data_IF_416236265997
#
_entry.id   IF_416236265997
#
_cell.length_a   1.000
_cell.length_b   1.000
_cell.length_c   1.000
_cell.angle_alpha   90.00
_cell.angle_beta   90.00
_cell.angle_gamma   90.00
#
_symmetry.space_group_name_H-M   'P 1'
#
loop_
_entity.id
_entity.type
_entity.pdbx_description
1 polymer ?
#
# COMPACT_ATOMS: atom_id res chain seq x y z
N UNK A 1 -12.03 4.97 -16.44
CA UNK A 1 -11.26 5.84 -15.43
C UNK A 1 -11.51 5.53 -13.76
N UNK A 2 -10.35 5.89 -13.30
CA UNK A 2 -10.52 5.39 -11.75
C UNK A 2 -11.57 6.41 -10.86
N UNK A 3 -12.05 5.10 -10.37
CA UNK A 3 -12.99 5.29 -9.51
C UNK A 3 -12.44 6.05 -8.06
N UNK A 4 -11.48 4.98 -7.66
CA UNK A 4 -10.54 5.21 -6.26
C UNK A 4 -9.11 6.12 -6.86
N UNK A 5 -8.95 7.42 -6.45
CA UNK A 5 -8.00 8.20 -6.50
C UNK A 5 -7.13 8.00 -5.08
N UNK A 6 -6.00 6.88 -4.58
CA UNK A 6 -6.32 6.79 -3.32
C UNK A 6 -4.44 7.35 -2.77
N UNK A 7 -4.35 6.88 -1.42
CA UNK A 7 -3.23 7.58 -1.22
C UNK A 7 -2.92 6.08 0.18
N UNK A 8 -2.25 5.46 0.30
CA UNK A 8 -1.50 5.32 1.88
C UNK A 8 -1.44 6.40 2.67
N UNK A 9 -1.91 5.94 4.27
CA UNK A 9 -1.62 6.35 5.20
C UNK A 9 -0.83 5.28 6.20
N UNK A 10 0.12 5.63 6.51
CA UNK A 10 0.52 4.47 7.62
C UNK A 10 0.42 5.27 8.86
N UNK A 11 -0.08 4.53 10.08
CA UNK A 11 -0.73 4.96 11.34
C UNK A 11 1.05 4.23 12.31
N UNK A 12 1.00 5.07 13.16
CA UNK A 12 2.49 4.06 14.22
C UNK A 12 2.29 5.74 14.95
N UNK A 13 3.39 5.39 15.96
CA UNK A 13 3.63 6.16 17.56
C UNK A 13 3.82 7.73 16.74
N UNK A 14 4.43 7.60 15.51
CA UNK A 14 4.87 9.09 15.25
C UNK A 14 4.29 9.46 14.17
N UNK A 15 3.40 9.40 14.61
CA UNK A 15 1.97 9.73 13.53
C UNK A 15 1.89 11.16 13.62
N UNK A 16 1.78 11.88 13.33
CA UNK A 16 1.55 13.70 13.30
C UNK A 16 0.19 13.73 13.62
N UNK A 17 -0.12 15.18 13.36
CA UNK A 17 -1.64 15.30 13.38
C UNK A 17 -2.13 14.34 12.27
N UNK A 18 -3.32 13.12 12.48
CA UNK A 18 -3.90 12.76 11.76
C UNK A 18 -5.07 12.91 11.02
N UNK A 19 -6.08 14.38 11.49
CA UNK A 19 -7.03 14.85 10.92
C UNK A 19 -6.35 15.79 9.91
N UNK A 20 -5.13 16.77 10.31
CA UNK A 20 -4.64 17.85 9.29
C UNK A 20 -4.19 17.13 9.11
N UNK A 21 -3.65 15.90 8.16
CA UNK A 21 -2.69 15.30 7.28
C UNK A 21 -3.63 14.69 6.03
N UNK A 22 -5.31 14.21 6.75
CA UNK A 22 -5.84 13.77 6.08
C UNK A 22 -7.26 14.68 5.32
N UNK A 23 -6.98 15.88 6.25
CA UNK A 23 -7.37 17.30 5.68
C UNK A 23 -6.90 17.64 3.71
N UNK A 24 -5.28 17.44 3.85
CA UNK A 24 -4.24 17.84 3.06
C UNK A 24 -4.27 16.63 2.07
N UNK A 25 -4.82 15.36 2.51
CA UNK A 25 -4.84 14.07 1.42
C UNK A 25 -6.17 14.55 0.77
N UNK A 26 -7.34 15.07 1.15
CA UNK A 26 -8.77 15.17 0.46
C UNK A 26 -8.79 16.24 -0.03
N UNK A 27 -7.89 17.59 0.17
CA UNK A 27 -8.33 18.76 -0.50
C UNK A 27 -7.15 18.98 -1.41
N UNK A 28 -5.99 18.52 -0.89
CA UNK A 28 -4.88 19.07 -1.89
C UNK A 28 -3.94 17.79 -2.95
N UNK A 29 -4.22 16.86 -2.56
CA UNK A 29 -4.22 15.46 -3.46
C UNK A 29 -5.34 15.29 -3.96
N UNK A 30 -6.36 15.67 -3.44
CA UNK A 30 -7.54 15.50 -3.98
C UNK A 30 -7.73 13.77 -4.12
N UNK A 31 -7.50 13.34 -3.34
CA UNK A 31 -8.00 11.89 -3.34
C UNK A 31 -9.44 11.24 -2.70
N UNK A 32 -10.22 10.57 -3.28
CA UNK A 32 -11.34 10.19 -2.88
C UNK A 32 -11.18 9.08 -1.23
N UNK A 33 -9.85 8.16 -1.75
CA UNK A 33 -10.13 7.45 -0.53
C UNK A 33 -8.66 7.14 -0.20
N UNK A 34 -8.58 6.41 1.44
CA UNK A 34 -7.26 6.46 2.36
C UNK A 34 -7.83 5.30 2.34
N UNK A 35 -5.96 4.59 2.22
CA UNK A 35 -5.97 3.20 2.60
C UNK A 35 -4.90 3.37 4.00
N UNK A 36 -5.85 3.23 4.95
CA UNK A 36 -5.52 3.25 6.50
C UNK A 36 -4.52 1.95 6.89
N UNK A 37 -3.23 1.92 6.97
CA UNK A 37 -2.23 0.75 7.56
C UNK A 37 -1.99 0.97 8.89
N UNK A 38 -2.22 0.22 9.98
CA UNK A 38 -2.09 0.16 10.89
C UNK A 38 -2.02 -1.42 11.87
N UNK A 39 -1.00 -1.40 12.87
CA UNK A 39 -1.30 -2.74 13.54
C UNK A 39 -2.00 -2.42 14.84
N UNK A 40 -2.67 -1.39 15.43
CA UNK A 40 -3.42 -1.33 16.49
C UNK A 40 -4.66 -0.88 16.17
N UNK A 41 -5.45 -1.73 16.08
CA UNK A 41 -6.87 -1.98 16.23
C UNK A 41 -7.61 -0.56 16.01
N UNK A 42 -7.43 0.29 17.38
CA UNK A 42 -8.25 1.20 18.22
C UNK A 42 -7.93 2.57 17.20
N UNK A 43 -6.86 2.72 17.14
CA UNK A 43 -5.96 3.59 16.17
C UNK A 43 -6.50 3.92 14.70
N UNK A 44 -6.37 2.55 14.32
CA UNK A 44 -6.87 2.30 12.87
C UNK A 44 -8.50 2.91 12.25
N UNK A 45 -9.25 2.47 13.41
CA UNK A 45 -10.59 2.85 13.25
C UNK A 45 -10.91 4.39 13.81
N UNK A 46 -9.85 4.63 14.79
CA UNK A 46 -10.01 6.27 15.22
C UNK A 46 -9.99 7.19 13.79
N UNK A 47 -8.11 6.75 13.23
CA UNK A 47 -8.47 7.53 11.91
C UNK A 47 -9.20 7.00 10.69
N UNK A 48 -9.79 6.25 10.77
CA UNK A 48 -11.13 5.59 9.93
C UNK A 48 -12.06 6.34 10.11
N UNK A 49 -12.78 6.97 11.29
CA UNK A 49 -13.71 7.78 11.99
C UNK A 49 -12.88 9.03 10.80
N UNK A 50 -12.20 9.97 11.45
CA UNK A 50 -11.74 10.75 10.98
C UNK A 50 -12.01 11.33 9.67
N UNK A 51 -11.56 10.24 8.79
CA UNK A 51 -11.16 10.04 6.92
C UNK A 51 -12.73 10.04 6.41
N UNK A 52 -13.71 9.50 7.25
CA UNK A 52 -15.37 9.37 6.58
C UNK A 52 -15.97 10.47 7.18
N UNK A 53 -15.71 11.07 8.08
CA UNK A 53 -16.27 12.87 8.61
C UNK A 53 -15.60 13.91 7.59
N UNK A 54 -14.12 13.49 7.07
CA UNK A 54 -14.05 14.61 6.03
C UNK A 54 -14.52 14.20 4.58
N UNK A 55 -14.85 13.22 4.32
CA UNK A 55 -15.83 12.52 3.28
C UNK A 55 -15.02 11.61 2.34
N UNK A 56 -14.05 11.08 2.87
CA UNK A 56 -12.99 10.17 2.04
C UNK A 56 -13.64 8.81 2.19
N UNK A 57 -13.62 7.65 0.91
CA UNK A 57 -13.43 6.34 1.56
C UNK A 57 -12.42 5.74 2.14
N UNK A 58 -12.59 4.90 3.23
CA UNK A 58 -11.74 4.11 3.64
C UNK A 58 -11.52 2.58 3.33
N UNK A 59 -10.40 2.53 3.12
CA UNK A 59 -9.92 1.09 2.91
C UNK A 59 -8.93 0.80 4.42
N UNK A 60 -8.92 0.31 5.41
CA UNK A 60 -8.80 -0.46 6.52
C UNK A 60 -8.05 -1.72 5.90
N UNK A 61 -6.57 -1.66 6.63
CA UNK A 61 -5.60 -2.65 5.73
C UNK A 61 -4.80 -2.97 7.75
N UNK A 62 -5.56 -3.87 8.58
CA UNK A 62 -4.66 -4.28 9.93
C UNK A 62 -3.10 -4.81 8.69
N UNK A 63 -1.91 -4.34 9.69
CA UNK A 63 -0.91 -4.80 9.35
C UNK A 63 -0.07 -5.16 10.53
N UNK A 64 -0.41 -6.76 10.76
CA UNK A 64 0.56 -7.36 11.81
C UNK A 64 1.53 -8.31 11.77
N UNK A 65 2.43 -8.13 11.12
CA UNK A 65 3.56 -9.06 10.20
C UNK A 65 3.93 -9.92 11.76
N UNK A 66 4.18 -10.81 11.32
CA UNK A 66 4.97 -11.76 12.64
C UNK A 66 4.19 -12.40 13.50
N UNK A 67 2.60 -12.18 13.64
CA UNK A 67 1.50 -12.53 14.36
C UNK A 67 1.63 -14.03 13.78
N UNK A 68 1.07 -14.82 15.08
CA UNK A 68 0.70 -16.06 14.72
C UNK A 68 -1.18 -16.47 14.10
N UNK A 69 -0.84 -16.97 12.90
CA UNK A 69 -2.16 -17.00 12.79
C UNK A 69 -3.54 -16.97 13.16
N UNK A 70 -3.45 -17.95 14.41
CA UNK A 70 -4.92 -17.66 14.99
C UNK A 70 -4.87 -16.28 15.88
N UNK A 71 -3.83 -15.39 16.34
CA UNK A 71 -3.81 -14.19 16.56
C UNK A 71 -4.15 -12.94 15.79
N UNK A 72 -3.76 -13.19 14.53
CA UNK A 72 -3.81 -12.50 13.11
C UNK A 72 -5.18 -12.79 13.02
N UNK A 73 -6.13 -13.96 12.85
CA UNK A 73 -7.65 -14.05 13.28
C UNK A 73 -8.38 -13.33 14.12
N UNK A 74 -7.85 -13.55 15.11
CA UNK A 74 -8.86 -12.86 16.40
C UNK A 74 -8.62 -11.29 16.05
N UNK A 75 -7.53 -11.15 15.92
CA UNK A 75 -7.33 -9.58 15.63
C UNK A 75 -8.12 -8.92 14.92
N UNK A 76 -8.19 -9.81 13.23
CA UNK A 76 -9.45 -9.43 12.15
C UNK A 76 -10.57 -9.44 12.35
N UNK A 77 -11.00 -10.28 13.16
CA UNK A 77 -12.48 -10.64 13.69
C UNK A 77 -12.68 -9.06 14.73
N UNK A 78 -12.07 -8.92 15.66
CA UNK A 78 -12.11 -7.52 16.19
C UNK A 78 -11.89 -6.25 15.44
N UNK A 79 -11.52 -6.27 14.05
CA UNK A 79 -11.50 -4.78 13.72
C UNK A 79 -12.44 -5.45 12.39
N UNK A 80 -12.75 -6.54 12.38
CA UNK A 80 -14.00 -6.32 10.92
C UNK A 80 -15.76 -6.07 12.16
N UNK A 81 -15.73 -6.71 13.09
CA UNK A 81 -16.72 -5.85 13.74
C UNK A 81 -16.52 -4.52 14.32
N UNK A 82 -15.09 -3.81 14.34
CA UNK A 82 -15.37 -2.38 14.54
C UNK A 82 -15.47 -1.64 13.14
N UNK A 83 -14.98 -2.52 11.69
CA UNK A 83 -15.29 -1.71 10.95
C UNK A 83 -16.90 -2.27 10.04
N UNK A 84 -17.61 -3.34 10.50
CA UNK A 84 -19.29 -2.92 10.90
C UNK A 84 -19.91 -1.56 11.07
N UNK A 85 -19.26 -1.44 12.51
CA UNK A 85 -19.97 -0.30 13.18
C UNK A 85 -20.20 0.99 12.23
N UNK A 86 -18.92 1.26 11.43
CA UNK A 86 -18.83 2.41 10.48
C UNK A 86 -18.82 2.06 9.52
N UNK A 87 -19.09 1.12 8.91
CA UNK A 87 -20.40 1.07 7.69
C UNK A 87 -21.65 0.94 7.70
N UNK A 88 -22.34 1.01 8.98
CA UNK A 88 -23.39 1.07 9.37
C UNK A 88 -23.82 2.77 9.52
N UNK A 89 -22.94 3.27 9.78
CA UNK A 89 -23.16 4.80 9.75
C UNK A 89 -22.75 5.75 8.64
N UNK A 90 -21.88 5.11 7.87
CA UNK A 90 -20.97 5.31 6.38
C UNK A 90 -21.36 4.49 5.44
N UNK A 91 -22.52 4.30 5.12
CA UNK A 91 -22.12 2.99 4.25
C UNK A 91 -21.69 3.68 2.77
N UNK A 92 -21.52 2.30 1.77
CA UNK A 92 -20.68 2.27 0.75
C UNK A 92 -18.79 2.40 1.18
N UNK A 93 -18.67 3.34 2.06
CA UNK A 93 -17.20 4.03 1.84
C UNK A 93 -16.18 2.98 2.98
N UNK A 94 -16.34 1.59 3.68
CA UNK A 94 -15.58 1.20 4.16
C UNK A 94 -15.14 -0.31 3.32
N UNK A 95 -14.00 -0.33 3.30
CA UNK A 95 -13.57 -1.58 2.77
C UNK A 95 -12.98 -2.46 3.70
N UNK A 96 -12.52 -3.40 4.01
CA UNK A 96 -11.69 -4.13 4.51
C UNK A 96 -11.06 -5.00 3.96
N UNK A 97 -9.71 -5.00 4.06
CA UNK A 97 -8.28 -6.12 3.98
C UNK A 97 -8.28 -7.17 4.90
N UNK A 98 -8.49 -8.06 4.42
CA UNK A 98 -8.15 -9.20 5.43
C UNK A 98 -6.65 -9.82 5.50
N UNK A 99 -5.91 -9.16 4.58
CA UNK A 99 -4.53 -9.55 4.86
C UNK A 99 -3.37 -8.51 3.81
N UNK A 100 -2.30 -8.64 3.50
CA UNK A 100 -1.25 -8.30 2.69
C UNK A 100 -0.19 -9.00 2.77
N UNK A 101 -0.28 -9.64 1.40
CA UNK A 101 1.34 -10.40 1.26
C UNK A 101 1.90 -11.60 2.24
N UNK A 102 0.93 -12.09 2.79
CA UNK A 102 0.71 -13.16 3.95
C UNK A 102 2.34 -14.14 3.68
N UNK A 103 2.31 -14.58 2.16
CA UNK A 103 3.41 -15.58 2.10
C UNK A 103 4.98 -15.40 2.56
N UNK A 104 5.03 -13.95 3.14
CA UNK A 104 5.91 -13.51 3.57
C UNK A 104 5.60 -12.70 4.91
N UNK A 105 5.06 -12.18 4.89
CA UNK A 105 4.29 -11.61 6.48
C UNK A 105 3.68 -12.58 7.46
N UNK A 106 2.99 -13.56 6.72
CA UNK A 106 2.12 -14.31 8.14
C UNK A 106 3.23 -15.78 8.17
N UNK A 107 3.41 -15.87 9.62
CA UNK A 107 4.46 -16.98 10.17
C UNK A 107 3.74 -18.31 9.79
N UNK A 108 4.59 -19.21 9.07
CA UNK A 108 4.15 -20.65 8.73
C UNK A 108 3.94 -20.95 7.20
N UNK A 109 3.70 -20.17 6.38
CA UNK A 109 3.01 -19.96 5.06
C UNK A 109 5.09 -20.46 4.46
N UNK A 110 5.72 -19.87 4.63
CA UNK A 110 7.35 -19.55 3.79
C UNK A 110 8.23 -20.20 5.72
N UNK A 111 9.29 -20.67 5.62
CA UNK A 111 10.07 -21.02 6.51
C UNK A 111 10.93 -19.88 6.57
N UNK A 112 11.04 -19.73 8.16
CA UNK A 112 11.86 -18.84 8.53
C UNK A 112 11.22 -17.85 9.56
N UNK A 113 11.96 -16.96 10.73
CA UNK A 113 11.33 -16.43 11.75
C UNK A 113 11.56 -14.93 11.30
N UNK A 114 11.60 -14.53 10.45
CA UNK A 114 11.49 -13.37 10.07
C UNK A 114 10.92 -12.70 8.80
N UNK A 115 9.97 -12.05 8.46
CA UNK A 115 9.52 -11.36 7.21
C UNK A 115 10.50 -11.43 5.73
N UNK A 116 11.45 -10.62 6.45
CA UNK A 116 12.63 -10.08 5.53
C UNK A 116 13.48 -11.81 4.71
N UNK A 117 13.52 -12.59 5.67
CA UNK A 117 14.37 -13.70 5.83
C UNK A 117 13.30 -14.65 4.39
N UNK A 118 12.20 -14.79 4.83
CA UNK A 118 10.93 -15.16 4.22
C UNK A 118 10.87 -14.87 2.68
N UNK A 119 10.87 -13.61 2.64
CA UNK A 119 10.83 -12.75 1.53
C UNK A 119 12.03 -13.28 0.81
N UNK A 120 13.53 -12.85 1.11
CA UNK A 120 14.94 -13.70 0.54
C UNK A 120 14.17 -15.20 0.32
N UNK A 121 13.73 -16.06 0.63
CA UNK A 121 14.08 -17.25 0.23
C UNK A 121 12.62 -17.50 -0.94
N UNK A 122 11.81 -16.74 -1.08
CA UNK A 122 10.74 -16.71 -1.95
C UNK A 122 11.56 -16.21 -3.06
N UNK A 123 11.96 -14.87 -3.78
CA UNK A 123 12.62 -14.34 -3.97
C UNK A 123 14.00 -15.23 -4.62
N UNK A 124 14.56 -16.50 -3.97
CA UNK A 124 15.39 -16.97 -4.06
C UNK A 124 14.82 -18.56 -4.98
N UNK A 125 14.15 -18.96 -4.29
CA UNK A 125 13.47 -20.20 -4.81
C UNK A 125 12.42 -20.67 -5.05
N UNK A 126 11.36 -19.46 -5.69
CA UNK A 126 10.22 -19.04 -6.07
C UNK A 126 9.59 -20.34 -6.91
N UNK A 127 10.16 -20.91 -7.61
CA UNK A 127 9.56 -22.06 -8.47
C UNK A 127 9.63 -23.30 -7.40
N UNK A 128 10.39 -23.80 -6.39
CA UNK A 128 10.49 -24.77 -5.65
C UNK A 128 9.33 -24.66 -4.46
N UNK A 129 8.77 -23.43 -4.21
CA UNK A 129 7.97 -22.90 -2.54
C UNK A 129 6.73 -22.50 -2.80
N UNK A 130 6.32 -22.72 -4.29
CA UNK A 130 5.21 -22.04 -4.98
C UNK A 130 4.13 -22.93 -4.62
N UNK A 131 3.91 -24.22 -4.85
CA UNK A 131 3.05 -25.41 -4.67
C UNK A 131 2.97 -25.31 -2.80
N UNK A 132 3.61 -24.89 -2.30
CA UNK A 132 3.94 -24.72 -0.57
C UNK A 132 2.72 -23.62 -0.69
N UNK A 133 3.65 -22.55 -0.83
CA UNK A 133 3.02 -21.05 -0.95
C UNK A 133 1.32 -20.87 -1.08
N UNK A 134 1.15 -21.70 -2.40
CA UNK A 134 -0.37 -21.70 -2.76
C UNK A 134 -1.34 -22.49 -1.86
N UNK A 135 -0.59 -23.94 -1.25
CA UNK A 135 -2.02 -24.52 -0.67
C UNK A 135 -1.73 -23.77 1.03
N UNK A 136 -0.77 -23.22 1.20
CA UNK A 136 -1.06 -22.77 2.31
C UNK A 136 -1.53 -21.55 2.76
N UNK A 137 -1.16 -19.98 1.79
CA UNK A 137 -1.75 -19.04 1.79
C UNK A 137 -3.24 -19.27 1.69
N UNK A 138 -3.55 -20.18 0.48
CA UNK A 138 -5.10 -20.49 0.27
C UNK A 138 -6.14 -21.04 1.35
N UNK A 139 -5.40 -22.03 2.47
CA UNK A 139 -6.01 -22.16 3.61
C UNK A 139 -5.88 -20.77 4.89
N UNK A 140 -4.94 -20.14 4.55
CA UNK A 140 -5.10 -18.86 5.68
C UNK A 140 -6.18 -17.60 5.09
N UNK A 141 -6.06 -17.80 3.34
CA UNK A 141 -7.30 -16.84 3.17
C UNK A 141 -8.65 -17.21 3.28
N UNK A 142 -8.77 -18.26 3.13
CA UNK A 142 -10.27 -18.83 3.48
C UNK A 142 -10.78 -19.11 4.57
N UNK A 143 -9.73 -19.04 5.91
CA UNK A 143 -9.98 -18.83 7.34
C UNK A 143 -10.05 -17.16 7.54
N UNK A 144 -9.38 -16.28 6.50
CA UNK A 144 -9.64 -14.80 6.89
C UNK A 144 -10.45 -14.33 6.41
N UNK A 145 -11.09 -14.60 5.31
CA UNK A 145 -12.14 -14.50 4.64
C UNK A 145 -13.80 -14.40 5.43
N UNK A 146 -13.52 -16.03 6.02
CA UNK A 146 -14.49 -16.89 6.70
C UNK A 146 -14.39 -15.89 8.23
N UNK A 147 -13.61 -15.40 8.86
CA UNK A 147 -13.29 -14.47 9.54
C UNK A 147 -14.27 -13.02 9.66
N UNK A 148 -13.93 -12.67 8.89
CA UNK A 148 -13.88 -11.32 8.41
C UNK A 148 -15.96 -11.12 8.09
N UNK A 149 -16.27 -12.37 7.02
CA UNK A 149 -17.59 -12.00 7.07
C UNK A 149 -18.61 -12.77 8.10
N UNK A 150 -17.71 -12.78 9.33
CA UNK A 150 -18.92 -13.22 10.46
C UNK A 150 -19.38 -11.62 10.77
N UNK A 151 -18.57 -10.63 10.92
CA UNK A 151 -18.70 -9.81 11.76
C UNK A 151 -18.87 -8.26 10.29
N UNK A 152 -18.43 -8.78 9.22
CA UNK A 152 -18.51 -7.30 8.43
C UNK A 152 -18.95 -7.67 7.11
N UNK A 153 -20.04 -6.68 6.91
CA UNK A 153 -21.03 -7.23 5.38
C UNK A 153 -20.76 -5.70 4.39
N UNK A 154 -19.65 -5.28 4.50
CA UNK A 154 -19.21 -4.45 3.25
C UNK A 154 -18.01 -4.94 2.00
N UNK A 155 -17.41 -4.49 1.30
CA UNK A 155 -16.40 -5.19 0.37
C UNK A 155 -15.37 -5.49 1.23
N UNK A 156 -14.89 -6.88 0.96
CA UNK A 156 -13.75 -7.14 1.21
C UNK A 156 -12.27 -7.30 0.14
N UNK A 157 -11.35 -7.65 0.48
CA UNK A 157 -9.93 -7.75 -0.40
C UNK A 157 -9.01 -8.60 0.33
N UNK A 158 -7.74 -8.11 -0.59
CA UNK A 158 -6.59 -9.30 0.10
C UNK A 158 -5.53 -8.00 -0.86
N UNK A 159 -4.33 -7.54 -0.31
CA UNK A 159 -3.20 -7.40 -0.90
C UNK A 159 -2.17 -8.19 -1.43
N UNK A 160 -2.28 -8.75 -2.29
CA UNK A 160 -0.96 -10.08 -3.06
C UNK A 160 -0.09 -9.34 -3.85
N UNK A 161 0.78 -10.26 -2.91
CA UNK A 161 2.28 -9.93 -3.80
C UNK A 161 2.33 -10.28 -5.57
N UNK A 162 3.01 -9.97 -5.97
CA UNK A 162 3.35 -10.40 -7.42
C UNK A 162 3.57 -11.58 -7.90
N UNK A 163 3.92 -12.57 -6.57
CA UNK A 163 4.06 -13.69 -6.73
C UNK A 163 3.11 -15.05 -6.33
N UNK A 164 2.20 -13.67 -5.53
CA UNK A 164 1.10 -15.30 -4.91
C UNK A 164 -0.09 -15.33 -6.00
N UNK A 165 -0.65 -16.64 -6.35
CA UNK A 165 -1.68 -17.11 -6.59
C UNK A 165 -2.75 -17.27 -5.97
N UNK A 166 -3.74 -15.87 -6.02
CA UNK A 166 -5.17 -16.03 -5.31
C UNK A 166 -6.16 -16.51 -5.84
N UNK A 167 -7.11 -17.18 -4.92
CA UNK A 167 -8.60 -17.53 -5.46
C UNK A 167 -8.90 -16.06 -5.29
N UNK A 168 -9.69 -15.15 -6.30
CA UNK A 168 -10.49 -14.33 -5.85
C UNK A 168 -11.64 -14.74 -5.87
N UNK A 169 -12.54 -15.64 -6.00
CA UNK A 169 -13.50 -16.19 -5.88
C UNK A 169 -14.18 -15.47 -4.58
N UNK A 170 -14.24 -15.63 -3.19
CA UNK A 170 -14.66 -14.96 -2.38
C UNK A 170 -14.47 -13.69 -1.87
N UNK A 171 -13.68 -12.87 -2.44
CA UNK A 171 -13.85 -11.87 -2.60
C UNK A 171 -14.23 -10.57 -3.09
N UNK A 172 -14.33 -9.45 -2.89
CA UNK A 172 -15.58 -8.17 -3.83
C UNK A 172 -14.55 -7.58 -4.74
N UNK A 173 -13.37 -7.57 -4.50
CA UNK A 173 -12.16 -6.85 -5.31
C UNK A 173 -10.93 -7.34 -5.15
N UNK A 174 -10.54 -7.66 -6.44
CA UNK A 174 -8.71 -8.09 -6.53
C UNK A 174 -8.06 -7.30 -6.24
N UNK A 175 -6.99 -7.33 -4.98
CA UNK A 175 -6.16 -5.97 -4.66
C UNK A 175 -4.38 -6.63 -4.67
N UNK A 176 -3.88 -6.02 -5.53
CA UNK A 176 -2.57 -6.24 -5.71
C UNK A 176 -1.52 -5.59 -6.10
N UNK A 177 -0.22 -5.62 -4.89
CA UNK A 177 0.63 -4.92 -4.79
C UNK A 177 1.56 -5.07 -5.84
N UNK A 178 1.70 -4.11 -6.83
CA UNK A 178 2.14 -3.73 -8.23
C UNK A 178 3.14 -2.66 -7.82
N UNK A 179 4.35 -3.24 -8.15
CA UNK A 179 5.24 -1.94 -8.84
C UNK A 179 6.52 -2.18 -9.57
N UNK A 180 6.72 -1.62 -10.55
CA UNK A 180 6.93 -1.45 -11.98
C UNK A 180 8.19 -1.14 -11.54
N UNK A 181 9.38 -2.08 -12.41
CA UNK A 181 10.90 -2.19 -11.75
C UNK A 181 11.82 -3.02 -13.05
N UNK A 182 12.94 -2.97 -12.96
CA UNK A 182 13.56 -2.96 -14.15
C UNK A 182 13.38 -4.25 -14.40
N UNK A 183 12.95 -5.62 -13.94
CA UNK A 183 12.84 -6.71 -14.31
C UNK A 183 11.59 -7.29 -15.42
N UNK A 184 10.72 -6.19 -15.36
CA UNK A 184 8.99 -6.05 -15.65
C UNK A 184 8.95 -4.88 -16.62
N UNK A 185 10.02 -4.13 -16.54
CA UNK A 185 9.70 -2.92 -16.87
C UNK A 185 8.74 -2.87 -18.35
N UNK A 186 9.32 -3.36 -19.37
CA UNK A 186 8.77 -3.92 -20.68
C UNK A 186 7.19 -4.22 -20.90
N UNK A 187 7.05 -5.50 -19.93
CA UNK A 187 5.61 -5.93 -20.14
C UNK A 187 4.64 -5.60 -18.44
N UNK A 188 5.37 -4.57 -18.12
CA UNK A 188 4.52 -4.30 -17.47
C UNK A 188 2.80 -3.45 -17.54
N UNK A 189 2.47 -3.04 -18.68
CA UNK A 189 1.27 -2.36 -19.36
C UNK A 189 0.42 -3.74 -19.66
N UNK A 190 1.11 -4.87 -20.04
CA UNK A 190 0.29 -6.09 -20.53
C UNK A 190 -0.09 -6.84 -19.23
N UNK A 191 0.93 -6.77 -18.02
CA UNK A 191 0.49 -7.36 -16.64
C UNK A 191 -0.70 -6.35 -16.42
N UNK A 192 -0.82 -5.11 -16.65
CA UNK A 192 -2.19 -4.26 -15.95
C UNK A 192 -3.01 -4.76 -16.59
N UNK A 193 -2.56 -4.81 -17.91
CA UNK A 193 -4.20 -4.91 -18.92
C UNK A 193 -4.57 -6.99 -18.87
N UNK A 194 -3.85 -7.55 -18.40
CA UNK A 194 -4.16 -8.75 -18.12
C UNK A 194 -5.34 -9.01 -16.61
N UNK A 195 -4.19 -8.34 -15.56
CA UNK A 195 -5.23 -8.49 -14.48
C UNK A 195 -6.71 -7.51 -14.67
N UNK A 196 -6.94 -6.59 -15.50
CA UNK A 196 -8.15 -6.49 -15.42
C UNK A 196 -9.11 -7.05 -16.57
N UNK A 197 -8.23 -7.40 -17.47
CA UNK A 197 -8.94 -8.50 -18.60
C UNK A 197 -9.49 -10.14 -18.16
N UNK A 198 -8.52 -10.69 -16.66
CA UNK A 198 -8.89 -11.70 -16.59
C UNK A 198 -9.66 -11.60 -15.38
N UNK A 199 -9.85 -10.89 -14.96
CA UNK A 199 -10.99 -10.79 -13.50
C UNK A 199 -12.08 -9.86 -14.02
N UNK A 200 -13.76 -10.53 -13.68
CA UNK A 200 -14.83 -9.80 -13.70
C UNK A 200 -14.89 -9.10 -12.64
N UNK A 201 -14.32 -8.93 -11.41
CA UNK A 201 -14.32 -8.54 -10.30
C UNK A 201 -13.04 -6.91 -10.70
N UNK A 202 -13.97 -5.57 -9.79
CA UNK A 202 -12.80 -4.77 -9.68
C UNK A 202 -11.62 -5.07 -8.89
N UNK A 203 -10.59 -4.68 -10.22
CA UNK A 203 -8.93 -4.42 -9.85
C UNK A 203 -8.42 -3.14 -9.07
N UNK A 204 -8.01 -3.24 -7.86
CA UNK A 204 -7.49 -2.69 -7.08
C UNK A 204 -5.78 -2.63 -7.32
N UNK A 205 -5.11 -1.53 -7.26
CA UNK A 205 -3.78 -1.71 -7.45
C UNK A 205 -3.13 -0.88 -5.70
N UNK A 206 -2.98 -2.18 -4.74
CA UNK A 206 -3.28 -1.99 -3.26
C UNK A 206 -1.80 -0.92 -2.71
N UNK A 207 -0.71 -1.33 -3.90
CA UNK A 207 0.44 -0.43 -3.69
C UNK A 207 1.26 -0.29 -5.17
N UNK A 208 2.02 0.82 -4.95
CA UNK A 208 2.75 1.30 -5.94
C UNK A 208 3.86 2.41 -5.98
N UNK A 209 4.87 2.32 -6.01
CA UNK A 209 5.85 3.48 -5.29
C UNK A 209 7.47 3.46 -6.03
N UNK A 210 8.06 4.52 -5.68
CA UNK A 210 9.61 3.87 -5.63
C UNK A 210 10.25 4.88 -4.95
N UNK A 211 11.43 5.42 -4.39
CA UNK A 211 12.19 6.35 -3.94
C UNK A 211 12.88 7.63 -4.71
N UNK A 212 12.88 8.31 -4.08
CA UNK A 212 13.49 9.42 -4.91
C UNK A 212 14.85 9.62 -4.96
N UNK A 213 14.91 8.82 -5.93
CA UNK A 213 16.54 8.83 -6.05
C UNK A 213 16.98 8.52 -7.43
N UNK A 214 18.45 8.96 -8.05
CA UNK A 214 18.17 8.69 -9.53
C UNK A 214 18.54 7.11 -9.48
N UNK A 215 17.85 6.83 -10.40
CA UNK A 215 17.52 5.10 -10.99
C UNK A 215 16.28 4.14 -9.24
N UNK A 216 15.63 5.10 -9.00
CA UNK A 216 14.82 4.25 -8.11
C UNK A 216 13.46 3.82 -8.85
N UNK A 217 13.20 4.23 -9.90
CA UNK A 217 12.26 4.02 -10.93
C UNK A 217 12.43 2.50 -11.29
N UNK A 218 13.64 2.10 -11.61
CA UNK A 218 14.54 0.46 -11.83
C UNK A 218 14.07 -0.33 -10.81
N UNK A 219 14.31 0.29 -9.23
CA UNK A 219 13.89 -0.43 -8.35
C UNK A 219 12.63 -1.13 -7.90
N UNK A 220 11.99 0.44 -7.65
CA UNK A 220 10.54 0.00 -7.66
C UNK A 220 10.29 -0.39 -6.12
N UNK A 221 9.74 -1.57 -5.35
CA UNK A 221 9.72 -2.01 -4.06
C UNK A 221 10.89 -1.80 -3.45
N UNK A 222 11.61 -2.01 -4.51
CA UNK A 222 13.43 -2.36 -4.16
C UNK A 222 14.03 -0.84 -3.31
N UNK A 223 13.43 -0.15 -3.57
CA UNK A 223 14.00 1.38 -3.03
C UNK A 223 14.55 1.43 -1.70
N UNK A 224 14.48 0.45 -0.85
CA UNK A 224 14.24 0.77 0.55
C UNK A 224 16.14 -0.06 0.60
N UNK A 225 16.20 -0.84 -0.45
CA UNK A 225 17.30 -1.42 0.06
C UNK A 225 18.63 -0.87 -0.39
N UNK A 226 18.56 0.85 -0.37
CA UNK A 226 19.67 1.57 -1.08
C UNK A 226 20.11 1.77 0.62
N UNK A 227 19.65 1.12 1.86
CA UNK A 227 19.97 1.74 3.07
C UNK A 227 20.64 0.07 3.52
N UNK A 228 21.65 0.52 4.58
CA UNK A 228 22.28 -0.14 5.17
C UNK A 228 21.75 0.11 6.90
N UNK A 229 20.58 -1.10 7.10
CA UNK A 229 20.01 -0.94 7.66
C UNK A 229 21.02 -1.95 8.92
N UNK A 230 22.22 -2.08 8.38
CA UNK A 230 23.19 -2.96 10.22
C UNK A 230 24.30 -1.74 10.29
N UNK A 231 24.29 -0.25 9.49
CA UNK A 231 25.31 0.52 9.95
C UNK A 231 24.77 1.25 11.05
N UNK A 232 25.21 1.88 11.92
CA UNK A 232 24.66 2.44 13.01
C UNK A 232 25.27 4.21 13.12
N UNK A 233 24.26 5.37 12.92
CA UNK A 233 23.41 5.13 12.50
C UNK A 233 23.08 4.20 10.95
N UNK A 234 21.64 3.95 10.75
CA UNK A 234 21.39 3.52 9.28
C UNK A 234 21.87 4.85 7.91
N UNK A 235 22.39 4.15 7.38
CA UNK A 235 22.78 5.48 6.31
C UNK A 235 22.98 4.70 4.82
N UNK A 236 23.00 5.47 3.50
CA UNK A 236 22.62 5.22 2.08
C UNK A 236 23.84 4.85 1.76
N UNK A 237 23.91 3.25 1.35
CA UNK A 237 25.06 2.32 0.25
C UNK A 237 25.31 3.09 -0.48
N UNK A 238 26.35 3.71 -1.18
CA UNK A 238 26.99 3.43 -2.97
C UNK A 238 26.24 5.19 -2.91
N UNK A 239 26.50 5.86 -4.30
CA UNK A 239 26.08 6.98 -4.47
C UNK A 239 24.66 6.97 -5.04
N UNK A 240 23.94 7.83 -4.34
CA UNK A 240 22.08 7.23 -5.32
C UNK A 240 22.48 8.72 -4.62
N UNK A 241 22.40 10.02 -5.84
CA UNK A 241 21.85 11.67 -5.49
C UNK A 241 20.00 11.54 -5.69
N UNK A 242 20.08 12.32 -4.63
CA UNK A 242 17.97 12.86 -4.40
C UNK A 242 17.59 12.84 -5.74
N UNK A 243 16.46 12.91 -6.42
CA UNK A 243 15.85 12.85 -7.59
C UNK A 243 14.32 12.98 -7.19
N UNK A 244 13.40 13.92 -6.95
CA UNK A 244 12.55 13.74 -6.50
C UNK A 244 11.60 13.54 -8.14
N UNK A 245 12.44 14.07 -9.30
CA UNK A 245 10.94 14.35 -10.08
C UNK A 245 11.51 12.40 -10.88
N UNK A 246 12.84 11.95 -10.52
CA UNK A 246 11.91 10.40 -10.87
C UNK A 246 11.17 10.02 -10.01
N UNK A 247 10.99 10.34 -9.00
CA UNK A 247 9.76 9.30 -8.31
C UNK A 247 8.09 10.29 -8.76
N UNK A 248 8.21 11.42 -8.76
CA UNK A 248 7.20 12.37 -9.68
C UNK A 248 6.48 11.57 -10.95
N UNK A 249 7.65 11.22 -11.79
CA UNK A 249 7.51 10.46 -13.00
C UNK A 249 6.99 9.05 -13.04
N UNK A 250 7.26 8.79 -12.13
CA UNK A 250 7.33 7.08 -11.78
C UNK A 250 5.75 7.17 -11.36
N UNK A 251 5.40 7.80 -10.52
CA UNK A 251 4.26 8.16 -10.09
C UNK A 251 3.12 8.21 -10.90
N UNK A 252 3.04 9.38 -11.75
CA UNK A 252 2.29 10.37 -13.05
C UNK A 252 2.32 9.13 -13.69
N UNK A 253 3.02 8.32 -14.58
CA UNK A 253 3.18 7.42 -15.77
C UNK A 253 2.09 6.61 -14.90
N UNK A 254 2.39 6.36 -13.88
CA UNK A 254 1.60 4.81 -13.72
C UNK A 254 -0.19 5.01 -13.27
N UNK A 255 0.20 6.35 -12.51
CA UNK A 255 -1.80 6.78 -12.46
C UNK A 255 -2.51 6.71 -13.32
N UNK A 256 -1.42 7.45 -14.53
CA UNK A 256 -1.92 7.54 -16.32
C UNK A 256 -2.43 6.40 -16.43
N UNK A 257 -1.16 5.25 -16.77
CA UNK A 257 -2.03 3.60 -16.73
C UNK A 257 -2.72 3.17 -16.32
N UNK A 258 -3.01 3.16 -15.16
CA UNK A 258 -4.41 2.44 -14.49
C UNK A 258 -5.44 3.17 -14.87
N UNK A 259 -5.74 4.51 -15.11
CA UNK A 259 -6.84 4.84 -15.83
C UNK A 259 -6.83 4.70 -16.89
N UNK A 260 -6.14 4.29 -18.15
CA UNK A 260 -6.49 4.02 -19.20
C UNK A 260 -6.50 2.81 -19.45
N UNK A 261 -5.74 1.10 -18.53
CA UNK A 261 -5.94 0.24 -18.83
C UNK A 261 -7.30 -0.10 -18.27
N UNK A 262 -8.13 0.88 -17.33
CA UNK A 262 -9.58 0.65 -16.51
C UNK A 262 -9.34 -0.59 -15.53
N UNK A 263 -8.55 0.00 -14.66
CA UNK A 263 -7.98 -0.25 -13.06
C UNK A 263 -9.56 0.52 -11.97
N UNK A 264 -9.67 0.08 -11.12
CA UNK A 264 -10.65 0.14 -10.46
C UNK A 264 -10.54 1.25 -9.39
N UNK A 265 -9.07 1.16 -9.19
CA UNK A 265 -8.76 1.96 -7.56
C UNK A 265 -7.12 2.05 -7.97
N UNK A 266 -6.72 2.92 -7.36
CA UNK A 266 -5.22 2.70 -7.00
C UNK A 266 -4.73 3.80 -5.80
N UNK A 267 -3.66 2.92 -5.10
CA UNK A 267 -3.09 3.32 -3.94
C UNK A 267 -1.47 4.00 -4.16
N UNK A 268 -1.26 4.99 -4.05
CA UNK A 268 0.11 5.38 -4.14
C UNK A 268 0.48 5.38 -2.39
N UNK A 269 2.04 4.68 -2.46
CA UNK A 269 2.47 3.99 -1.19
C UNK A 269 3.39 5.11 -1.15
N UNK A 270 3.26 5.78 -0.26
CA UNK A 270 2.43 6.20 0.73
C UNK A 270 2.56 7.74 0.79
N UNK A 271 1.77 8.35 1.68
CA UNK A 271 1.73 9.96 2.54
C UNK A 271 2.84 10.63 3.23
N UNK A 272 3.12 9.61 4.45
CA UNK A 272 4.34 9.85 4.82
C UNK A 272 5.36 8.57 5.58
N UNK A 273 6.31 9.24 5.77
CA UNK A 273 7.40 7.92 6.25
C UNK A 273 8.27 8.31 7.64
N UNK A 274 7.47 8.85 8.49
CA UNK A 274 8.90 8.81 9.62
C UNK A 274 10.11 8.31 10.16
N UNK A 275 9.71 7.49 10.15
CA UNK A 275 11.33 6.15 9.84
C UNK A 275 12.26 6.27 8.80
N UNK A 276 12.02 6.95 8.20
CA UNK A 276 12.86 7.37 7.05
C UNK A 276 13.07 8.91 6.84
N UNK A 277 13.88 9.45 7.73
CA UNK A 277 14.06 10.90 7.83
C UNK A 277 14.44 11.37 6.91
N UNK A 278 13.93 12.86 6.47
CA UNK A 278 15.13 13.72 5.78
C UNK A 278 16.12 14.30 6.56
N UNK A 279 17.43 14.41 6.16
CA UNK A 279 18.70 15.18 6.52
C UNK A 279 19.30 15.63 5.12
N UNK A 280 20.06 16.74 5.56
CA UNK A 280 20.86 17.40 4.81
C UNK A 280 22.24 16.32 4.02
N UNK A 281 22.59 15.66 5.34
CA UNK A 281 23.97 14.66 4.96
C UNK A 281 23.69 14.08 4.03
N UNK A 282 23.66 13.98 2.55
CA UNK A 282 23.07 12.48 1.58
C UNK A 282 23.09 11.62 2.20
N UNK A 283 24.62 11.07 3.01
CA UNK A 283 24.75 9.61 3.29
C UNK A 283 23.59 8.73 4.70
N UNK A 284 22.60 9.83 5.26
CA UNK A 284 22.01 9.89 6.10
C UNK A 284 20.45 10.10 5.88
N UNK A 285 20.47 11.07 4.92
CA UNK A 285 19.39 11.37 3.98
C UNK A 285 18.15 9.97 3.66
N UNK A 286 17.42 9.03 4.79
CA UNK A 286 17.24 7.82 4.05
C UNK A 286 15.53 8.08 3.58
N UNK A 287 15.13 9.20 3.98
CA UNK A 287 13.92 10.05 2.70
C UNK A 287 14.11 9.55 1.47
N UNK A 288 14.80 9.87 0.76
CA UNK A 288 15.54 9.53 -0.91
C UNK A 288 14.79 8.29 -1.05
N UNK A 289 15.17 7.10 -0.05
CA UNK A 289 14.49 5.61 -0.26
C UNK A 289 13.48 5.52 0.05
N UNK A 290 12.84 6.07 0.74
CA UNK A 290 11.30 6.48 1.55
C UNK A 290 10.58 6.36 0.31
N UNK A 291 8.85 5.62 0.47
CA UNK A 291 8.09 5.79 -0.50
C UNK A 291 7.36 7.23 -0.66
N UNK A 292 7.42 7.76 0.56
CA UNK A 292 6.59 8.91 1.30
C UNK A 292 6.54 9.82 0.12
N UNK A 293 5.37 10.28 -0.46
CA UNK A 293 5.12 12.07 -0.73
C UNK A 293 5.24 13.20 -0.21
N UNK A 294 5.62 12.94 1.36
CA UNK A 294 6.00 13.67 2.28
C UNK A 294 7.56 13.44 2.68
N UNK A 295 8.28 14.54 2.59
CA UNK A 295 9.76 14.21 3.64
C UNK A 295 9.25 14.76 4.94
N UNK A 296 9.88 14.42 6.08
CA UNK A 296 9.70 14.40 7.28
C UNK A 296 11.05 14.41 7.88
N UNK A 297 11.39 15.82 8.50
CA UNK A 297 12.94 15.70 9.39
C UNK A 297 12.65 15.18 10.38
N UNK A 298 13.53 15.02 11.53
CA UNK A 298 13.74 14.28 12.48
C UNK A 298 13.50 15.55 13.80
N UNK A 299 12.60 16.48 13.76
CA UNK A 299 12.20 17.35 14.60
C UNK A 299 10.73 17.76 14.33
N UNK A 300 10.12 16.71 12.90
CA UNK A 300 8.92 16.55 12.58
C UNK A 300 8.58 17.41 11.73
N UNK A 301 9.49 18.47 11.44
CA UNK A 301 9.15 19.01 10.02
C UNK A 301 8.49 18.53 8.83
N UNK A 302 7.16 18.67 8.27
CA UNK A 302 7.43 18.23 7.01
C UNK A 302 6.92 18.56 5.68
N UNK A 303 7.71 18.48 4.47
CA UNK A 303 7.67 19.25 3.37
C UNK A 303 7.58 18.15 1.77
N UNK A 304 6.23 18.63 1.24
CA UNK A 304 6.13 18.12 0.22
C UNK A 304 7.18 17.57 -0.70
N UNK A 305 7.76 16.53 -1.02
CA UNK A 305 8.21 16.33 -2.39
C UNK A 305 7.50 16.71 -4.00
N UNK A 306 8.21 17.22 -5.03
CA UNK A 306 7.86 17.35 -6.57
C UNK A 306 6.70 15.61 -6.34
N UNK A 307 6.70 14.62 -5.96
CA UNK A 307 6.05 13.69 -6.11
C UNK A 307 4.29 14.07 -5.45
N UNK A 308 4.64 15.03 -4.64
CA UNK A 308 3.01 15.48 -4.05
C UNK A 308 2.72 16.05 -5.13
N UNK A 309 2.99 16.96 -5.79
CA UNK A 309 2.69 17.88 -7.11
C UNK A 309 2.34 17.43 -7.98
N UNK A 310 2.67 15.99 -8.18
CA UNK A 310 2.30 15.39 -9.62
C UNK A 310 1.11 14.52 -9.21
N UNK A 311 1.45 13.74 -8.04
CA UNK A 311 -0.03 13.37 -7.62
C UNK A 311 -1.46 13.86 -7.75
N UNK A 312 -1.25 15.43 -6.85
CA UNK A 312 -2.47 16.00 -6.68
C UNK A 312 -3.14 16.93 -7.99
N UNK A 313 -2.19 16.79 -9.16
CA UNK A 313 -2.18 17.36 -10.63
C UNK A 313 -3.06 16.17 -11.09
N UNK A 314 -2.30 15.06 -11.49
CA UNK A 314 -3.17 14.28 -11.87
C UNK A 314 -4.36 13.83 -11.68
N UNK A 315 -4.27 13.61 -9.99
CA UNK A 315 -5.97 13.39 -9.74
C UNK A 315 -6.94 14.43 -9.69
N UNK A 316 -6.34 15.42 -9.80
CA UNK A 316 -7.60 17.03 -9.98
C UNK A 316 -7.93 16.66 -11.64
N UNK A 317 -7.00 16.33 -12.43
CA UNK A 317 -7.15 16.22 -13.90
C UNK A 317 -8.12 15.03 -14.25
N UNK A 318 -8.02 14.32 -13.19
CA UNK A 318 -8.96 13.48 -13.40
C UNK A 318 -10.78 13.53 -12.62
N UNK A 319 -10.36 14.37 -11.85
CA UNK A 319 -11.76 14.41 -10.98
C UNK A 319 -12.31 15.49 -12.48
N UNK A 320 -11.49 16.23 -12.93
CA UNK A 320 -12.41 17.26 -13.91
C UNK A 320 -12.89 16.73 -15.01
N UNK A 321 -12.03 15.77 -15.48
CA UNK A 321 -13.01 14.77 -16.93
C UNK A 321 -13.91 13.88 -16.38
N UNK A 322 -14.06 13.97 -15.33
CA UNK A 322 -15.18 13.29 -14.92
C UNK A 322 -16.60 14.04 -14.78
N UNK A 323 -16.59 14.96 -14.56
CA UNK A 323 -17.84 16.41 -14.47
C UNK A 323 -17.56 17.23 -16.12
N UNK A 324 -16.98 16.63 -16.89
CA UNK A 324 -17.07 17.09 -18.30
C UNK A 324 -18.39 16.15 -19.12
N UNK A 325 -19.05 17.04 -19.73
CA UNK A 325 -19.94 15.80 -20.03
C UNK A 325 -19.74 15.08 -21.52
#
# INVERSE_FOLDING_TARGET
MLNVRGISYLIGADSGDVRRDLEVIARELHCTTVMLIGADGAQLIGAARTALDLGLGVYLRPNVPEMPQPQLLAHLDLVAEAAEELRRTHSDQVTLFVGSEFSHTAPGIVPGPRSFLRLKLILRFRRVLQRRIDRRLHKLLSAAVATARRRFHGPITYSAAGWENVDWSPFDLVGVSLYRGRRNYDTYTDRVRSLVGDNDKPVVVTEFGCGAFTGAERRGAGSFQIVNWFAEPPRIRGDHPRDEAVQARYLGELIELYDAEGVHGCFVFTYAMPDFPHRDAPEFDLDKAGFGVIAVTEDGTRRPKQAFAEVARRYADLAQRRTSP
#
